data_IF_448647431001
#
_entry.id   IF_448647431001
#
_cell.length_a   1.000
_cell.length_b   1.000
_cell.length_c   1.000
_cell.angle_alpha   90.00
_cell.angle_beta   90.00
_cell.angle_gamma   90.00
#
_symmetry.space_group_name_H-M   'P 1'
#
loop_
_entity.id
_entity.type
_entity.pdbx_description
1 polymer ?
#
# COMPACT_ATOMS: atom_id res chain seq x y z
N UNK A 1 -4.79 3.20 18.87
CA UNK A 1 -2.75 2.56 18.94
C UNK A 1 -2.80 1.42 19.24
N UNK A 2 -2.56 0.51 20.17
CA UNK A 2 -2.34 -0.22 20.86
C UNK A 2 -3.41 -1.60 20.34
N UNK A 3 -4.67 -1.04 20.41
CA UNK A 3 -4.96 -2.32 19.66
C UNK A 3 -5.10 -2.42 17.96
N UNK A 4 -4.55 -1.58 17.16
CA UNK A 4 -4.87 -1.69 16.15
C UNK A 4 -3.19 -2.33 15.63
N UNK A 5 -2.47 -1.99 16.20
CA UNK A 5 -1.02 -2.84 16.62
C UNK A 5 -1.31 -4.27 17.33
N UNK A 6 -2.12 -4.59 17.84
CA UNK A 6 -2.15 -6.20 17.78
C UNK A 6 -2.71 -7.10 17.20
N UNK A 7 -3.89 -6.13 16.40
CA UNK A 7 -4.68 -6.73 15.19
C UNK A 7 -3.66 -6.70 14.24
N UNK A 8 -2.98 -6.12 13.76
CA UNK A 8 -1.91 -6.35 12.79
C UNK A 8 -0.85 -7.15 13.08
N UNK A 9 -0.31 -7.38 14.16
CA UNK A 9 0.35 -8.28 14.44
C UNK A 9 -0.34 -9.80 14.53
N UNK A 10 -1.49 -10.19 14.96
CA UNK A 10 -2.05 -11.28 14.99
C UNK A 10 -2.58 -11.60 13.35
N UNK A 11 -2.93 -10.73 12.17
CA UNK A 11 -2.65 -10.41 10.90
C UNK A 11 -1.59 -10.95 10.09
N UNK A 12 0.12 -10.81 10.78
CA UNK A 12 0.91 -10.96 10.48
C UNK A 12 1.32 -12.44 10.00
N UNK A 13 0.70 -13.70 10.82
CA UNK A 13 1.01 -14.61 10.63
C UNK A 13 0.19 -15.25 9.68
N UNK A 14 -1.29 -14.60 9.76
CA UNK A 14 -1.74 -15.34 7.95
C UNK A 14 -0.80 -14.46 7.10
N UNK A 15 -0.77 -13.70 6.96
CA UNK A 15 -0.36 -13.02 5.72
C UNK A 15 1.15 -13.54 4.94
N UNK A 16 1.95 -14.09 5.72
CA UNK A 16 3.25 -14.64 5.48
C UNK A 16 2.80 -15.77 4.97
N UNK A 17 1.72 -16.10 4.85
CA UNK A 17 1.32 -17.43 4.30
C UNK A 17 0.29 -17.68 2.72
N UNK A 18 0.30 -16.77 2.65
CA UNK A 18 -1.02 -16.00 1.59
C UNK A 18 -0.09 -16.30 -0.06
N UNK A 19 -1.25 -17.10 -0.69
CA UNK A 19 -0.01 -16.85 -2.08
C UNK A 19 0.01 -15.73 -2.85
N UNK A 20 0.72 -15.70 -3.94
CA UNK A 20 0.76 -14.48 -4.73
C UNK A 20 -0.68 -13.96 -5.17
N UNK A 21 -1.24 -15.16 -5.91
CA UNK A 21 -2.53 -15.13 -6.86
C UNK A 21 -3.87 -14.52 -5.42
N UNK A 22 -3.86 -15.13 -4.04
CA UNK A 22 -4.41 -14.68 -3.09
C UNK A 22 -4.35 -12.98 -3.02
N UNK A 23 -2.66 -12.54 -2.84
CA UNK A 23 -2.38 -10.91 -2.88
C UNK A 23 -2.98 -10.08 -3.96
N UNK A 24 -2.75 -11.00 -5.35
CA UNK A 24 -3.33 -10.20 -6.41
C UNK A 24 -4.66 -10.28 -6.61
N UNK A 25 -5.38 -10.84 -6.30
CA UNK A 25 -6.73 -10.80 -6.34
C UNK A 25 -7.41 -9.68 -5.32
N UNK A 26 -6.60 -9.68 -3.78
CA UNK A 26 -6.53 -8.83 -2.68
C UNK A 26 -6.38 -7.18 -3.33
N UNK A 27 -5.49 -7.23 -4.09
CA UNK A 27 -5.41 -5.67 -4.83
C UNK A 27 -6.28 -5.30 -5.94
N UNK A 28 -6.55 -6.52 -6.77
CA UNK A 28 -7.75 -6.07 -7.51
C UNK A 28 -9.14 -5.71 -7.18
N UNK A 29 -9.07 -6.64 -5.92
CA UNK A 29 -10.53 -6.18 -5.37
C UNK A 29 -10.24 -4.36 -4.90
N UNK A 30 -9.36 -4.03 -3.92
CA UNK A 30 -9.09 -2.90 -3.75
C UNK A 30 -9.13 -1.65 -5.24
N UNK A 31 -8.47 -1.86 -5.93
CA UNK A 31 -8.92 -1.01 -6.95
C UNK A 31 -10.32 -0.89 -7.72
N UNK A 32 -11.10 -1.82 -7.73
CA UNK A 32 -11.94 -2.23 -8.20
C UNK A 32 -13.49 -1.21 -7.25
N UNK A 33 -12.84 -1.47 -5.94
CA UNK A 33 -13.68 -0.84 -4.81
C UNK A 33 -13.46 0.65 -4.73
N UNK A 34 -12.30 1.03 -5.04
CA UNK A 34 -12.11 2.38 -4.89
C UNK A 34 -12.54 3.23 -6.41
N UNK A 35 -12.56 2.71 -7.52
CA UNK A 35 -13.86 3.10 -8.84
C UNK A 35 -15.16 3.04 -8.21
N UNK A 36 -15.49 1.94 -7.90
CA UNK A 36 -16.72 2.05 -7.30
C UNK A 36 -17.60 2.94 -6.14
N UNK A 37 -16.74 3.23 -5.41
CA UNK A 37 -17.00 4.07 -4.31
C UNK A 37 -16.48 5.50 -4.52
N UNK A 38 -16.11 6.01 -5.92
CA UNK A 38 -15.57 7.04 -6.48
C UNK A 38 -16.45 8.36 -6.11
N UNK A 39 -17.79 7.70 -6.21
CA UNK A 39 -18.72 9.27 -5.78
C UNK A 39 -18.74 9.66 -4.73
N UNK A 40 -18.72 8.67 -3.78
CA UNK A 40 -18.60 8.74 -2.01
C UNK A 40 -17.31 9.22 -1.75
N UNK A 41 -16.51 9.10 -2.07
CA UNK A 41 -14.84 9.18 -2.26
C UNK A 41 -14.87 11.21 -2.49
N UNK A 42 -15.22 11.58 -3.79
CA UNK A 42 -15.51 12.72 -4.15
C UNK A 42 -16.30 13.36 -2.94
N UNK A 43 -17.30 13.09 -2.89
CA UNK A 43 -18.27 13.73 -2.25
C UNK A 43 -17.96 14.45 -0.68
N UNK A 44 -16.96 13.29 0.00
CA UNK A 44 -16.32 13.53 1.39
C UNK A 44 -15.20 14.71 1.23
N UNK A 45 -14.54 14.18 0.02
CA UNK A 45 -12.81 15.08 -0.34
C UNK A 45 -13.72 16.65 -0.28
N UNK A 46 -14.90 16.81 -1.07
CA UNK A 46 -15.75 18.30 -1.14
C UNK A 46 -15.80 19.08 -0.22
N UNK A 47 -16.20 18.22 1.09
CA UNK A 47 -16.37 18.67 2.84
C UNK A 47 -14.62 19.13 3.16
N UNK A 48 -13.81 17.78 3.39
CA UNK A 48 -12.38 18.38 3.40
C UNK A 48 -11.99 19.50 2.87
N UNK A 49 -12.27 19.72 1.73
CA UNK A 49 -11.28 20.82 0.72
C UNK A 49 -11.93 22.23 1.33
N UNK A 50 -13.72 22.49 1.82
CA UNK A 50 -14.00 23.27 2.30
C UNK A 50 -13.26 23.51 4.07
N UNK A 51 -13.45 22.19 4.05
CA UNK A 51 -12.42 22.49 5.48
C UNK A 51 -10.76 22.83 5.66
N UNK A 52 -10.51 22.85 4.60
CA UNK A 52 -9.19 23.09 4.68
C UNK A 52 -8.84 24.59 4.31
N UNK A 53 -10.20 24.76 3.15
CA UNK A 53 -9.85 26.55 3.08
C UNK A 53 -10.38 27.02 4.16
N UNK A 54 -11.50 26.78 4.85
CA UNK A 54 -11.57 27.48 6.06
C UNK A 54 -9.94 27.73 7.08
N UNK A 55 -9.69 26.76 7.51
CA UNK A 55 -8.21 26.57 8.10
C UNK A 55 -7.26 27.02 7.55
N UNK A 56 -7.22 27.80 6.34
CA UNK A 56 -6.31 28.29 5.84
C UNK A 56 -5.10 28.07 5.24
N UNK A 57 -5.61 26.51 4.47
CA UNK A 57 -4.66 25.70 3.59
C UNK A 57 -4.19 26.71 2.59
N UNK A 58 -2.95 26.70 1.83
CA UNK A 58 -2.67 27.06 0.30
C UNK A 58 -3.73 26.42 -0.52
N UNK A 59 -3.15 27.24 -1.71
CA UNK A 59 -3.81 26.52 -3.01
C UNK A 59 -3.37 25.07 -3.47
N UNK A 60 -1.94 25.52 -3.55
CA UNK A 60 -0.90 24.04 -3.73
C UNK A 60 -1.49 22.99 -2.86
N UNK A 61 -1.26 23.93 -1.48
CA UNK A 61 -2.19 22.26 -0.39
C UNK A 61 -3.67 21.71 -1.16
N UNK A 62 -4.40 22.50 -1.36
CA UNK A 62 -5.67 22.57 -1.68
C UNK A 62 -5.79 21.66 -2.91
N UNK A 63 -4.75 21.64 -3.82
CA UNK A 63 -4.94 20.82 -5.15
C UNK A 63 -4.13 19.52 -4.84
N UNK A 64 -3.15 19.62 -3.74
CA UNK A 64 -3.03 17.92 -3.13
C UNK A 64 -3.87 17.10 -2.59
N UNK A 65 -4.95 17.92 -1.98
CA UNK A 65 -6.07 17.11 -0.87
C UNK A 65 -7.07 17.10 -2.00
N UNK A 66 -7.50 17.70 -3.11
CA UNK A 66 -8.30 17.56 -3.81
C UNK A 66 -8.11 15.97 -4.27
N UNK A 67 -9.76 15.51 -4.44
CA UNK A 67 -9.00 14.29 -5.57
C UNK A 67 -10.90 14.37 -6.52
N UNK A 68 -10.45 13.60 -7.94
CA UNK A 68 -11.64 13.59 -8.90
C UNK A 68 -11.61 12.21 -9.51
N UNK A 69 -12.63 12.42 -10.12
CA UNK A 69 -12.12 10.43 -11.13
C UNK A 69 -11.20 10.24 -11.51
N UNK A 70 -10.41 11.36 -12.18
CA UNK A 70 -9.33 10.87 -12.54
C UNK A 70 -7.79 10.39 -11.68
N UNK A 71 -7.90 11.21 -10.65
CA UNK A 71 -7.14 11.20 -9.63
C UNK A 71 -7.54 9.79 -8.96
N UNK A 72 -8.62 9.04 -8.42
CA UNK A 72 -9.29 8.23 -8.15
C UNK A 72 -8.83 6.96 -9.14
N UNK A 73 -9.28 6.92 -9.98
CA UNK A 73 -8.82 6.38 -11.26
C UNK A 73 -7.28 5.80 -11.20
N UNK A 74 -6.21 6.79 -11.08
CA UNK A 74 -5.08 7.05 -11.26
C UNK A 74 -4.26 5.55 -9.71
N UNK A 75 -5.15 6.20 -8.96
CA UNK A 75 -4.53 5.63 -7.39
C UNK A 75 -5.48 4.14 -8.16
N UNK A 76 -6.04 3.69 -8.68
CA UNK A 76 -6.18 2.36 -8.75
C UNK A 76 -5.66 1.26 -9.46
N UNK A 77 -5.52 2.35 -10.76
CA UNK A 77 -4.25 2.06 -11.42
C UNK A 77 -2.92 1.32 -11.17
N UNK A 78 -2.25 2.77 -10.23
CA UNK A 78 -1.30 2.09 -9.49
C UNK A 78 -1.44 0.89 -8.76
N UNK A 79 -2.36 0.67 -7.95
CA UNK A 79 -2.44 -0.41 -7.29
C UNK A 79 -2.60 -1.67 -8.20
N UNK A 80 -3.32 -1.64 -9.59
CA UNK A 80 -3.17 -3.19 -10.10
C UNK A 80 -1.49 -2.83 -10.75
N UNK A 81 -1.12 -1.74 -10.84
CA UNK A 81 0.41 -1.51 -11.67
C UNK A 81 1.37 -2.98 -10.32
N UNK A 82 1.08 -2.81 -9.17
CA UNK A 82 1.43 -3.46 -8.32
C UNK A 82 1.12 -4.77 -8.58
N UNK A 83 -0.06 -5.28 -8.90
CA UNK A 83 -0.31 -6.81 -9.16
C UNK A 83 0.79 -7.53 -10.43
N UNK A 84 1.56 -6.37 -11.31
CA UNK A 84 2.12 -6.64 -12.59
C UNK A 84 3.24 -7.40 -11.82
N UNK A 85 3.61 -6.53 -10.52
CA UNK A 85 4.98 -7.25 -10.17
C UNK A 85 5.12 -8.16 -9.29
N UNK A 86 6.73 -8.85 -9.77
CA UNK A 86 7.14 -10.18 -9.10
C UNK A 86 6.85 -10.23 -7.42
N UNK A 87 5.90 -10.89 -7.09
CA UNK A 87 6.30 -11.53 -5.66
C UNK A 87 7.63 -11.46 -4.82
N UNK A 88 7.74 -10.49 -4.09
CA UNK A 88 9.32 -10.42 -3.83
C UNK A 88 9.76 -11.42 -2.39
N UNK A 89 8.62 -12.34 -1.99
CA UNK A 89 8.56 -13.14 -1.10
C UNK A 89 8.56 -14.18 -1.47
N UNK A 90 9.41 -15.44 -0.64
CA UNK A 90 10.23 -16.64 -0.94
C UNK A 90 10.97 -16.89 -2.34
N UNK A 91 11.33 -15.72 -2.37
CA UNK A 91 12.51 -15.95 -3.68
C UNK A 91 13.49 -16.60 -3.31
N UNK A 92 14.24 -17.19 -4.06
CA UNK A 92 15.38 -17.97 -3.65
C UNK A 92 16.55 -17.10 -4.24
N UNK A 93 17.08 -16.71 -3.40
CA UNK A 93 18.62 -15.57 -3.48
C UNK A 93 19.92 -16.48 -3.52
N UNK A 94 20.07 -17.13 -2.89
CA UNK A 94 21.15 -18.20 -2.94
C UNK A 94 21.24 -19.57 -2.32
N UNK A 95 21.45 -20.81 -3.11
CA UNK A 95 21.77 -21.71 -3.23
C UNK A 95 23.38 -22.35 -2.73
N UNK A 96 23.56 -23.03 -2.00
CA UNK A 96 25.18 -23.40 -1.48
C UNK A 96 24.93 -25.30 -0.95
N UNK A 97 25.44 -26.16 -1.75
CA UNK A 97 25.12 -27.16 -1.36
C UNK A 97 27.13 -27.67 -0.41
N UNK A 98 26.85 -28.03 1.01
CA UNK A 98 27.89 -28.22 1.78
C UNK A 98 28.70 -29.66 0.83
N UNK A 99 29.65 -30.16 1.52
CA UNK A 99 30.71 -31.39 1.31
C UNK A 99 29.91 -32.74 1.73
N UNK A 100 28.97 -32.02 2.71
CA UNK A 100 28.47 -33.39 3.26
C UNK A 100 26.80 -33.47 2.71
N UNK A 101 26.77 -32.84 1.80
CA UNK A 101 25.46 -32.98 0.66
C UNK A 101 23.98 -32.32 1.25
N UNK A 102 24.25 -31.17 2.89
CA UNK A 102 23.37 -30.38 3.26
C UNK A 102 22.94 -29.22 2.16
N UNK A 103 22.13 -28.87 1.59
CA UNK A 103 21.29 -28.13 0.73
C UNK A 103 20.94 -26.43 1.34
N UNK A 104 22.15 -25.82 1.72
CA UNK A 104 21.15 -24.45 2.75
C UNK A 104 20.86 -23.37 1.27
N UNK A 105 19.61 -22.80 1.65
CA UNK A 105 18.98 -21.61 0.82
C UNK A 105 18.58 -20.56 1.22
N UNK A 106 19.04 -19.47 0.77
CA UNK A 106 18.82 -18.16 1.57
C UNK A 106 17.66 -17.86 0.71
N UNK A 107 16.50 -17.26 1.44
CA UNK A 107 15.47 -17.26 0.89
C UNK A 107 14.46 -15.63 1.69
N UNK A 108 14.01 -15.18 0.84
CA UNK A 108 13.62 -13.83 1.32
C UNK A 108 12.12 -14.46 1.72
N UNK A 109 11.68 -12.82 2.79
CA UNK A 109 10.59 -13.62 3.78
C UNK A 109 10.16 -12.13 3.83
N UNK A 110 8.96 -12.03 4.11
CA UNK A 110 8.22 -10.98 4.54
C UNK A 110 8.34 -10.31 5.67
N UNK A 111 8.44 -8.69 5.43
CA UNK A 111 9.02 -7.61 6.86
C UNK A 111 7.85 -7.64 7.88
N UNK A 112 7.13 -7.73 7.76
CA UNK A 112 5.77 -7.98 8.81
C UNK A 112 5.08 -7.03 9.17
N UNK A 113 5.01 -6.38 9.89
CA UNK A 113 4.30 -5.30 10.56
C UNK A 113 4.81 -3.88 10.00
N UNK A 114 4.50 -3.34 9.49
CA UNK A 114 4.87 -1.62 8.97
C UNK A 114 4.19 -0.94 9.25
N UNK A 115 4.35 0.63 10.07
CA UNK A 115 3.46 1.30 10.65
C UNK A 115 3.58 2.80 9.39
N UNK A 116 2.58 3.49 8.79
CA UNK A 116 3.07 4.45 7.93
C UNK A 116 1.53 5.34 8.50
N UNK A 117 2.68 6.85 8.83
CA UNK A 117 2.28 7.77 8.80
C UNK A 117 1.81 9.00 7.36
N UNK A 118 0.59 8.75 7.19
CA UNK A 118 0.61 9.67 5.82
C UNK A 118 -0.05 11.32 6.51
N UNK A 119 1.08 12.68 5.47
CA UNK A 119 1.03 13.45 5.98
C UNK A 119 0.06 13.97 4.22
N UNK A 120 -0.70 15.20 4.11
CA UNK A 120 -1.30 15.92 2.86
C UNK A 120 0.12 15.88 1.74
N UNK A 121 1.45 15.20 2.37
CA UNK A 121 2.86 15.29 1.00
C UNK A 121 3.52 14.25 1.24
N UNK A 122 2.94 13.55 0.78
CA UNK A 122 3.90 11.92 0.55
C UNK A 122 5.12 12.10 -0.50
N UNK A 123 4.81 13.44 -1.55
CA UNK A 123 6.38 13.64 -2.55
C UNK A 123 7.53 13.87 -1.69
N UNK A 124 7.51 14.44 -0.42
CA UNK A 124 8.95 15.00 0.09
C UNK A 124 9.38 13.76 0.83
N UNK A 125 8.87 12.83 1.44
CA UNK A 125 9.39 11.55 1.56
C UNK A 125 10.34 10.82 0.63
N UNK A 126 9.92 10.64 -0.38
CA UNK A 126 10.52 10.04 -1.66
C UNK A 126 11.84 11.07 -2.45
N UNK A 127 12.01 11.78 -1.85
CA UNK A 127 13.31 12.37 -2.64
C UNK A 127 14.77 12.05 -1.94
N UNK A 128 15.34 11.29 -1.74
CA UNK A 128 16.67 11.64 -1.25
C UNK A 128 17.31 12.45 -1.59
N UNK A 129 17.70 12.92 -0.16
CA UNK A 129 18.31 14.07 -0.11
C UNK A 129 20.38 13.93 -0.96
#
# INVERSE_FOLDING_TARGET
>A
MREIGLKALAAKDFLATVTTEDKNRALLSIAKALRDSSETIITQNKTDLENGRKNGLSDGMLDRLMLDESRIDGIAKAVEDVVALDDPCGRLLEEVTRPNGLVIKKVSVPIGVIGIIYELSLIHISEPT
#
